data_IF_854316980023
#
_entry.id   IF_854316980023
#
_cell.length_a   1.000
_cell.length_b   1.000
_cell.length_c   1.000
_cell.angle_alpha   90.00
_cell.angle_beta   90.00
_cell.angle_gamma   90.00
#
_symmetry.space_group_name_H-M   'P 1'
#
loop_
_entity.id
_entity.type
_entity.pdbx_description
1 polymer ?
#
# COMPACT_ATOMS: atom_id res chain seq x y z
N UNK A 1 -1.43 11.17 -33.55
CA UNK A 1 -0.10 10.96 -32.84
C UNK A 1 -0.62 11.27 -31.60
N UNK A 2 -1.16 12.57 -31.08
CA UNK A 2 -1.14 13.47 -29.98
C UNK A 2 -2.21 12.52 -29.02
N UNK A 3 -2.98 11.43 -29.83
CA UNK A 3 -4.30 11.13 -28.69
C UNK A 3 -3.22 9.21 -27.94
N UNK A 4 -2.70 8.94 -28.70
CA UNK A 4 -1.54 7.12 -28.27
C UNK A 4 -0.30 8.20 -27.49
N UNK A 5 0.16 9.08 -27.79
CA UNK A 5 0.45 9.59 -26.78
C UNK A 5 0.03 10.08 -25.39
N UNK A 6 -1.05 10.89 -25.23
CA UNK A 6 -1.60 10.85 -23.94
C UNK A 6 -1.86 9.69 -23.49
N UNK A 7 -2.23 8.77 -24.20
CA UNK A 7 -3.09 7.24 -23.61
C UNK A 7 -1.76 6.58 -22.76
N UNK A 8 -0.71 6.31 -23.41
CA UNK A 8 0.49 6.30 -23.04
C UNK A 8 1.22 6.69 -21.59
N UNK A 9 1.11 8.22 -21.72
CA UNK A 9 1.48 8.68 -20.53
C UNK A 9 0.30 8.34 -19.12
N UNK A 10 -1.10 8.42 -19.36
CA UNK A 10 -1.40 7.65 -18.44
C UNK A 10 -1.88 6.64 -17.69
N UNK A 11 -1.33 5.85 -19.11
CA UNK A 11 -0.70 4.23 -18.10
C UNK A 11 0.20 3.78 -17.52
N UNK A 12 1.49 4.98 -18.15
CA UNK A 12 2.76 5.27 -17.43
C UNK A 12 2.56 5.58 -15.86
N UNK A 13 1.43 6.69 -15.76
CA UNK A 13 1.17 7.50 -14.25
C UNK A 13 0.82 6.21 -13.84
N UNK A 14 -0.08 5.47 -13.69
CA UNK A 14 -0.74 4.69 -13.36
C UNK A 14 -0.23 3.10 -13.05
N UNK A 15 0.85 3.16 -13.60
CA UNK A 15 2.02 1.97 -13.21
C UNK A 15 2.45 2.69 -12.29
N UNK A 16 3.32 3.80 -12.26
CA UNK A 16 4.29 4.13 -11.04
C UNK A 16 3.54 4.03 -9.90
N UNK A 17 2.15 4.89 -10.20
CA UNK A 17 1.50 4.84 -8.90
C UNK A 17 1.13 3.18 -8.18
N UNK A 18 0.83 2.46 -9.65
CA UNK A 18 0.65 1.02 -8.47
C UNK A 18 1.76 0.09 -8.29
N UNK A 19 2.96 0.98 -8.34
CA UNK A 19 4.32 0.52 -8.10
C UNK A 19 4.53 1.00 -6.52
N UNK A 20 4.30 2.39 -6.61
CA UNK A 20 4.21 3.02 -5.56
C UNK A 20 3.89 2.72 -4.04
N UNK A 21 2.21 2.10 -4.33
CA UNK A 21 1.33 1.22 -3.46
C UNK A 21 1.68 0.27 -3.01
N UNK A 22 2.44 -0.68 -3.81
CA UNK A 22 3.22 -1.48 -3.47
C UNK A 22 4.16 -1.96 -2.25
N UNK A 23 5.32 -0.75 -3.33
CA UNK A 23 6.38 -0.76 -2.22
C UNK A 23 6.02 0.10 -0.89
N UNK A 24 5.29 0.43 -0.78
CA UNK A 24 4.79 1.59 0.51
C UNK A 24 4.28 0.50 1.26
N UNK A 25 3.32 -0.46 0.68
CA UNK A 25 2.57 -1.37 1.58
C UNK A 25 3.59 -2.45 2.60
N UNK A 26 4.68 -3.34 1.02
CA UNK A 26 5.04 -4.46 1.75
C UNK A 26 6.49 -3.30 2.59
N UNK A 27 6.67 -1.83 2.68
CA UNK A 27 7.71 -1.52 3.76
C UNK A 27 6.88 -1.31 5.02
N UNK A 28 5.52 -1.19 4.95
CA UNK A 28 4.98 -0.80 6.29
C UNK A 28 4.34 -2.04 6.91
N UNK A 29 4.56 -2.95 5.98
CA UNK A 29 4.28 -4.46 6.48
C UNK A 29 5.33 -5.05 7.13
N UNK A 30 6.61 -4.60 6.39
CA UNK A 30 8.10 -5.22 7.54
C UNK A 30 8.24 -4.36 8.38
N UNK A 31 7.96 -3.26 8.19
CA UNK A 31 8.24 -2.88 10.10
C UNK A 31 7.54 -3.37 11.14
N UNK A 32 6.29 -3.19 10.75
CA UNK A 32 5.21 -4.13 11.49
C UNK A 32 5.26 -5.52 11.73
N UNK A 33 6.36 -6.65 10.83
CA UNK A 33 5.99 -7.64 10.78
C UNK A 33 6.65 -8.30 12.41
N UNK A 34 7.40 -7.62 13.21
CA UNK A 34 8.11 -7.68 14.84
C UNK A 34 6.52 -7.39 16.04
N UNK A 35 5.68 -6.73 15.49
CA UNK A 35 4.74 -6.67 16.43
C UNK A 35 3.09 -7.37 15.90
N UNK A 36 3.46 -8.16 15.15
CA UNK A 36 1.97 -8.81 14.39
C UNK A 36 2.32 -10.69 13.98
N UNK A 37 1.91 -11.46 14.47
CA UNK A 37 1.36 -12.68 13.98
C UNK A 37 2.24 -13.30 12.94
N UNK A 38 2.75 -14.32 12.53
CA UNK A 38 2.87 -14.96 11.17
C UNK A 38 1.53 -14.82 10.86
N UNK A 39 0.87 -15.51 11.48
CA UNK A 39 -0.84 -15.46 10.71
C UNK A 39 -1.19 -14.30 10.06
N UNK A 40 -1.46 -13.24 11.19
CA UNK A 40 -1.54 -12.11 11.07
C UNK A 40 -1.15 -11.20 9.35
N UNK A 41 0.26 -11.37 9.79
CA UNK A 41 1.41 -11.05 8.05
C UNK A 41 0.41 -11.17 7.62
N UNK A 42 0.08 -12.88 7.56
CA UNK A 42 -0.25 -13.95 5.82
C UNK A 42 -2.08 -13.03 5.72
N UNK A 43 -2.71 -12.71 6.89
CA UNK A 43 -4.22 -12.16 6.31
C UNK A 43 -3.66 -10.53 5.52
N UNK A 44 -3.20 -10.14 6.25
CA UNK A 44 -2.58 -8.68 6.07
C UNK A 44 -2.36 -8.50 4.14
N UNK A 45 -1.15 -9.78 3.86
CA UNK A 45 -0.57 -9.67 2.09
C UNK A 45 -2.15 -10.51 1.70
N UNK A 46 -3.02 -11.21 2.12
CA UNK A 46 -3.97 -11.48 1.45
C UNK A 46 -4.68 -10.83 1.53
N UNK A 47 -5.32 -9.62 2.22
CA UNK A 47 -6.00 -8.71 1.99
C UNK A 47 -5.68 -7.79 1.05
N UNK A 48 -4.07 -7.64 0.79
CA UNK A 48 -3.87 -6.33 -0.14
C UNK A 48 -4.11 -6.99 -1.10
N UNK A 49 -3.33 -8.41 -1.86
CA UNK A 49 -4.00 -8.79 -2.78
C UNK A 49 -5.30 -9.12 -3.24
N UNK A 50 -6.23 -8.61 -2.62
CA UNK A 50 -7.90 -8.36 -2.66
C UNK A 50 -8.12 -6.53 -2.92
N UNK A 51 -6.85 -5.89 -2.74
CA UNK A 51 -7.21 -4.21 -3.40
C UNK A 51 -8.11 -4.33 -4.33
N UNK A 52 -9.04 -3.40 -4.51
CA UNK A 52 -9.50 -3.18 -5.94
C UNK A 52 -9.59 -1.95 -6.12
N UNK A 53 -9.83 -1.59 -5.19
CA UNK A 53 -10.26 0.28 -4.77
C UNK A 53 -9.51 1.17 -3.67
N UNK A 54 -8.60 2.09 -4.01
CA UNK A 54 -8.50 3.18 -3.06
C UNK A 54 -8.79 3.04 -1.88
N UNK A 55 -9.87 3.13 -1.35
CA UNK A 55 -10.58 3.00 -0.66
C UNK A 55 -10.16 1.22 0.11
N UNK A 56 -10.54 0.41 -0.38
CA UNK A 56 -10.08 -0.93 0.37
C UNK A 56 -8.40 -0.60 0.42
N UNK A 57 -7.23 -0.47 0.14
CA UNK A 57 -5.90 0.14 0.11
C UNK A 57 -6.13 0.84 1.77
N UNK A 58 -6.26 1.79 1.61
CA UNK A 58 -6.58 2.98 2.65
C UNK A 58 -6.86 2.46 4.30
N UNK A 59 -7.98 1.52 4.00
CA UNK A 59 -8.25 0.87 4.84
C UNK A 59 -7.08 0.10 5.65
N UNK A 60 -6.89 -0.87 4.49
CA UNK A 60 -5.86 -2.03 5.15
C UNK A 60 -4.35 -1.61 5.32
N UNK A 61 -4.05 -0.33 4.58
CA UNK A 61 -2.91 0.27 5.27
C UNK A 61 -2.98 0.82 5.90
N UNK A 62 -4.00 1.40 6.35
CA UNK A 62 -4.30 2.45 7.84
C UNK A 62 -4.11 1.49 9.16
N UNK A 63 -4.63 0.57 8.73
CA UNK A 63 -4.54 -0.74 10.13
C UNK A 63 -3.39 -1.09 10.29
N UNK A 64 -2.50 -1.10 9.35
CA UNK A 64 -0.81 -1.45 9.67
C UNK A 64 -0.56 0.16 10.29
N UNK A 65 -0.52 1.36 9.64
CA UNK A 65 -0.02 2.43 10.63
C UNK A 65 -0.43 2.62 12.09
N UNK A 66 -1.84 2.03 12.09
CA UNK A 66 -2.07 1.85 13.36
C UNK A 66 -1.10 1.35 14.62
N UNK A 67 -0.89 0.07 13.63
CA UNK A 67 -0.01 -1.43 14.39
C UNK A 67 0.80 -0.25 14.83
N UNK A 68 1.94 0.41 13.40
CA UNK A 68 3.05 0.78 14.42
C UNK A 68 3.08 1.77 15.26
N UNK A 69 2.04 2.98 15.12
CA UNK A 69 1.50 3.96 16.04
C UNK A 69 0.93 3.50 18.02
N UNK A 70 0.73 2.59 17.62
CA UNK A 70 0.51 1.57 19.08
C UNK A 70 1.38 1.17 19.58
N UNK A 71 2.61 0.63 18.87
CA UNK A 71 4.17 0.79 18.89
C UNK A 71 4.75 1.12 19.06
N UNK A 72 4.89 2.54 19.08
CA UNK A 72 5.60 3.60 19.00
C UNK A 72 6.32 3.86 17.91
N UNK A 73 6.48 2.99 16.82
CA UNK A 73 7.10 3.33 15.36
C UNK A 73 6.37 3.92 14.66
N UNK A 74 7.12 4.86 13.92
CA UNK A 74 6.90 5.71 12.77
C UNK A 74 5.81 5.82 11.75
N UNK A 75 4.60 6.57 11.19
CA UNK A 75 3.49 5.92 10.11
C UNK A 75 4.37 6.08 9.28
N UNK A 76 4.25 5.76 8.56
CA UNK A 76 4.55 6.10 6.87
C UNK A 76 3.94 6.68 6.42
N UNK A 77 4.79 8.38 5.90
CA UNK A 77 4.53 9.46 5.30
C UNK A 77 3.72 9.00 3.65
N UNK A 78 3.71 8.40 3.43
CA UNK A 78 3.31 7.65 2.23
C UNK A 78 1.36 7.77 2.25
N UNK A 79 0.71 9.27 1.53
CA UNK A 79 0.27 9.42 1.35
C UNK A 79 -0.79 8.70 0.12
N UNK A 80 -1.90 7.99 0.13
CA UNK A 80 -2.86 7.07 -1.39
C UNK A 80 -3.39 8.70 -1.59
N UNK A 81 -2.95 9.13 -2.66
CA UNK A 81 -4.00 10.50 -3.46
C UNK A 81 -5.04 9.85 -3.76
#
# INVERSE_FOLDING_TARGET
MALMGSILFVQLLMRIYANEITVNFYRTLAVAAPHISVEQRSVYLARFAKVRTRKDFVTVFGELNSILEKNGEPRSDFSPW
#
